data_IF_120957122816
#
_entry.id   IF_120957122816
#
_cell.length_a   1.000
_cell.length_b   1.000
_cell.length_c   1.000
_cell.angle_alpha   90.00
_cell.angle_beta   90.00
_cell.angle_gamma   90.00
#
_symmetry.space_group_name_H-M   'P 1'
#
loop_
_entity.id
_entity.type
_entity.pdbx_description
1 polymer ?
#
# COMPACT_ATOMS: atom_id res chain seq x y z
N UNK A 1 4.18 5.02 -17.01
CA UNK A 1 4.36 3.74 -16.51
C UNK A 1 3.89 4.09 -15.24
N UNK A 2 2.59 3.23 -14.76
CA UNK A 2 2.19 3.56 -13.26
C UNK A 2 2.81 2.80 -12.77
N UNK A 3 2.32 2.57 -11.40
CA UNK A 3 3.01 2.11 -10.29
C UNK A 3 2.98 0.75 -10.16
N UNK A 4 1.44 -0.22 -10.92
CA UNK A 4 1.30 -1.43 -10.84
C UNK A 4 2.68 -2.38 -10.68
N UNK A 5 3.83 -2.57 -11.57
CA UNK A 5 5.21 -3.40 -11.68
C UNK A 5 5.70 -3.16 -10.47
N UNK A 6 5.65 -1.92 -9.69
CA UNK A 6 6.29 -2.24 -8.40
C UNK A 6 5.38 -3.17 -7.56
N UNK A 7 4.01 -2.77 -7.34
CA UNK A 7 3.24 -3.89 -6.76
C UNK A 7 3.97 -5.36 -6.38
N UNK A 8 4.38 -5.83 -7.50
CA UNK A 8 4.80 -7.32 -7.63
C UNK A 8 5.67 -7.92 -6.45
N UNK A 9 6.57 -6.79 -6.46
CA UNK A 9 7.87 -6.75 -5.37
C UNK A 9 7.55 -6.96 -4.13
N UNK A 10 6.53 -5.89 -3.98
CA UNK A 10 5.82 -5.51 -2.34
C UNK A 10 5.25 -6.60 -2.32
N UNK A 11 4.25 -7.70 -2.65
CA UNK A 11 3.41 -8.90 -2.42
C UNK A 11 4.41 -10.06 -2.32
N UNK A 12 5.62 -9.90 -2.66
CA UNK A 12 6.12 -11.18 -3.31
C UNK A 12 6.76 -12.29 -1.89
N UNK A 13 7.17 -11.22 -0.44
CA UNK A 13 7.58 -11.87 0.31
C UNK A 13 6.49 -11.88 1.37
N UNK A 14 5.56 -11.21 1.29
CA UNK A 14 4.87 -11.15 2.60
C UNK A 14 3.79 -12.08 2.83
N UNK A 15 3.40 -13.19 3.12
CA UNK A 15 2.66 -13.93 3.37
C UNK A 15 1.14 -12.71 4.16
N UNK A 16 0.00 -13.01 2.98
CA UNK A 16 -1.42 -11.97 3.61
C UNK A 16 -2.24 -13.19 3.17
N UNK A 17 -3.68 -13.05 3.81
CA UNK A 17 -4.91 -13.82 3.15
C UNK A 17 -5.62 -13.08 2.82
N UNK A 18 -6.00 -11.07 2.63
CA UNK A 18 -5.82 -10.23 2.01
C UNK A 18 -4.66 -8.94 2.05
N UNK A 19 -5.38 -8.78 0.26
CA UNK A 19 -4.22 -7.89 -0.39
C UNK A 19 -5.12 -6.86 -0.69
N UNK A 20 -5.38 -5.37 0.18
CA UNK A 20 -6.42 -4.18 -0.26
C UNK A 20 -4.89 -3.14 -1.01
N UNK A 21 -5.73 -2.81 -2.36
CA UNK A 21 -4.81 -1.68 -2.74
C UNK A 21 -6.14 -1.08 -3.73
N UNK A 22 -5.19 0.43 -3.87
CA UNK A 22 -6.19 1.14 -4.69
C UNK A 22 -6.10 1.16 -5.99
N UNK A 23 -7.36 2.01 -6.84
CA UNK A 23 -7.94 1.33 -8.30
C UNK A 23 -6.99 1.26 -9.26
N UNK A 24 -5.80 2.26 -8.89
CA UNK A 24 -4.66 2.31 -9.75
C UNK A 24 -3.92 0.90 -10.34
N UNK A 25 -3.97 0.08 -8.95
CA UNK A 25 -3.61 -0.89 -8.84
C UNK A 25 -4.16 -1.91 -9.33
N UNK A 26 -5.35 -1.71 -10.10
CA UNK A 26 -6.26 -2.51 -11.04
C UNK A 26 -5.50 -3.43 -11.74
N UNK A 27 -4.81 -4.40 -12.36
CA UNK A 27 -4.63 -5.31 -13.40
C UNK A 27 -4.65 -6.36 -13.13
N UNK A 28 -5.16 -7.19 -14.21
CA UNK A 28 -5.17 -8.56 -14.48
C UNK A 28 -3.46 -9.27 -13.60
N UNK A 29 -2.67 -9.23 -14.00
CA UNK A 29 -1.17 -9.62 -13.83
C UNK A 29 -1.04 -9.05 -11.92
N UNK A 30 -1.19 -8.74 -11.44
CA UNK A 30 -1.18 -8.58 -10.64
C UNK A 30 -2.24 -9.44 -9.01
N UNK A 31 -4.07 -9.20 -9.81
CA UNK A 31 -4.92 -9.81 -9.63
C UNK A 31 -4.56 -11.54 -9.22
N UNK A 32 -3.50 -11.78 -10.50
CA UNK A 32 -3.30 -13.35 -10.63
C UNK A 32 -2.31 -13.51 -9.59
N UNK A 33 -1.62 -12.95 -9.92
CA UNK A 33 -0.24 -12.77 -8.43
C UNK A 33 -0.71 -12.66 -6.88
N UNK A 34 -1.58 -11.80 -6.66
CA UNK A 34 -2.34 -12.22 -5.19
C UNK A 34 -3.09 -13.49 -5.26
N UNK A 35 -3.86 -14.11 -6.10
CA UNK A 35 -4.64 -15.32 -6.00
C UNK A 35 -3.44 -16.30 -6.24
N UNK A 36 -2.20 -16.44 -6.66
CA UNK A 36 -1.96 -17.77 -6.60
C UNK A 36 -0.72 -17.90 -5.24
N UNK A 37 -0.76 -17.13 -4.52
CA UNK A 37 -0.27 -16.63 -3.12
C UNK A 37 -1.30 -17.17 -2.35
N UNK A 38 -3.10 -17.31 -2.72
CA UNK A 38 -3.64 -17.44 -1.80
C UNK A 38 -3.99 -16.84 -1.11
N UNK A 39 -4.49 -15.10 -1.82
CA UNK A 39 -4.87 -14.45 -0.91
C UNK A 39 -5.92 -13.22 -1.63
N UNK A 40 -6.81 -12.61 -0.87
CA UNK A 40 -8.00 -12.43 -1.54
C UNK A 40 -7.40 -10.92 -2.18
N UNK A 41 -7.78 -10.41 -3.52
CA UNK A 41 -7.82 -9.25 -3.89
C UNK A 41 -9.03 -8.04 -3.42
N UNK A 42 -8.62 -7.62 -2.62
CA UNK A 42 -9.38 -6.04 -2.20
C UNK A 42 -9.36 -5.06 -2.91
N UNK A 43 -9.10 -5.10 -4.37
CA UNK A 43 -9.38 -3.55 -5.13
C UNK A 43 -10.05 -3.34 -5.47
N UNK A 44 -10.56 -2.06 -5.51
CA UNK A 44 -11.74 -1.34 -6.57
C UNK A 44 -11.55 -1.63 -7.93
N UNK A 45 -12.93 -1.70 -9.10
CA UNK A 45 -12.27 -2.21 -10.25
C UNK A 45 -12.67 -0.62 -10.71
N UNK A 46 -11.28 -0.56 -11.87
CA UNK A 46 -10.86 0.91 -12.72
C UNK A 46 -12.04 1.00 -13.50
N UNK A 47 -12.41 1.74 -14.21
CA UNK A 47 -13.67 2.28 -14.63
C UNK A 47 -13.67 1.68 -15.81
N UNK A 48 -13.01 1.50 -16.23
CA UNK A 48 -12.44 1.26 -18.10
C UNK A 48 -12.71 -0.50 -17.98
N UNK A 49 -12.67 -1.31 -16.66
CA UNK A 49 -12.30 -2.69 -16.96
C UNK A 49 -13.50 -3.19 -17.13
N UNK A 50 -13.98 -4.21 -18.77
CA UNK A 50 -14.52 -4.71 -18.49
C UNK A 50 -15.35 -5.96 -17.78
N UNK A 51 -14.65 -6.62 -17.51
CA UNK A 51 -15.12 -7.51 -16.20
C UNK A 51 -14.90 -7.13 -14.69
N UNK A 52 -16.34 -7.03 -14.00
CA UNK A 52 -15.89 -6.12 -12.72
C UNK A 52 -16.12 -7.34 -11.50
N UNK A 53 -14.88 -7.21 -10.79
CA UNK A 53 -14.92 -8.46 -10.02
C UNK A 53 -15.61 -7.42 -8.01
N UNK A 54 -16.41 -8.75 -7.53
CA UNK A 54 -16.75 -8.37 -6.24
C UNK A 54 -15.79 -7.23 -5.01
N UNK A 55 -16.19 -6.61 -4.58
CA UNK A 55 -15.17 -5.30 -3.86
C UNK A 55 -16.16 -5.63 -1.90
N UNK A 56 -15.52 -6.00 -1.19
CA UNK A 56 -15.58 -6.07 0.06
C UNK A 56 -15.54 -4.47 0.59
N UNK A 57 -16.19 -3.72 0.56
CA UNK A 57 -16.38 -2.53 0.89
C UNK A 57 -15.77 -2.45 3.05
N UNK A 58 -16.32 -3.30 3.52
CA UNK A 58 -15.82 -3.16 5.25
C UNK A 58 -14.54 -3.36 5.17
N UNK A 59 -13.51 -4.34 4.38
CA UNK A 59 -12.51 -4.92 4.36
C UNK A 59 -11.58 -3.42 3.47
N UNK A 60 -12.05 -3.06 2.55
CA UNK A 60 -11.42 -1.68 1.96
C UNK A 60 -11.78 -0.68 2.63
N UNK A 61 -12.47 -0.09 3.53
CA UNK A 61 -12.42 0.89 4.31
C UNK A 61 -11.20 0.68 5.11
N UNK A 62 -10.64 -0.31 5.87
CA UNK A 62 -9.59 -0.31 6.72
C UNK A 62 -8.22 0.31 6.19
N UNK A 63 -8.39 0.44 5.06
CA UNK A 63 -7.62 1.49 4.11
C UNK A 63 -7.25 2.34 4.97
N UNK A 64 -8.07 3.36 5.28
CA UNK A 64 -8.28 4.56 6.25
C UNK A 64 -7.08 4.54 7.03
N UNK A 65 -6.80 3.01 7.88
CA UNK A 65 -5.96 3.28 9.23
C UNK A 65 -4.90 3.46 8.65
N UNK A 66 -4.45 3.03 7.13
CA UNK A 66 -3.12 3.11 6.19
C UNK A 66 -2.98 4.47 6.24
N UNK A 67 -4.00 5.46 5.84
CA UNK A 67 -4.17 6.63 5.27
C UNK A 67 -3.72 7.44 6.80
N UNK A 68 -4.35 7.29 7.60
CA UNK A 68 -4.12 7.81 8.69
C UNK A 68 -2.44 7.40 9.25
N UNK A 69 -1.92 6.78 9.19
CA UNK A 69 -0.79 6.44 9.80
C UNK A 69 0.12 7.47 9.23
N UNK A 70 -0.24 7.18 7.49
CA UNK A 70 1.23 7.97 6.86
C UNK A 70 0.89 9.60 6.73
N UNK A 71 -0.54 9.65 7.07
CA UNK A 71 -0.80 11.21 7.48
C UNK A 71 0.06 11.45 8.48
N UNK A 72 -0.10 10.96 9.67
CA UNK A 72 0.58 11.11 11.01
C UNK A 72 2.36 11.15 10.53
N UNK A 73 2.96 10.01 9.94
CA UNK A 73 4.30 10.10 9.53
C UNK A 73 4.79 12.02 8.93
N UNK A 74 3.27 11.90 7.70
CA UNK A 74 3.79 13.59 7.43
C UNK A 74 3.87 14.30 8.02
N UNK A 75 3.42 14.48 9.55
CA UNK A 75 3.15 15.79 10.49
C UNK A 75 4.71 15.96 10.79
N UNK A 76 5.62 15.11 10.76
CA UNK A 76 7.15 15.21 10.62
C UNK A 76 7.74 15.91 9.51
N UNK A 77 7.91 17.23 9.12
CA UNK A 77 8.28 17.80 8.23
C UNK A 77 9.30 16.80 7.68
N UNK A 78 10.50 16.46 8.33
CA UNK A 78 11.52 15.63 7.36
C UNK A 78 11.03 14.58 6.49
N UNK A 79 10.26 13.89 7.10
CA UNK A 79 9.63 12.45 6.51
C UNK A 79 8.67 13.19 5.15
N UNK A 80 7.71 14.47 5.46
CA UNK A 80 6.90 14.70 4.34
C UNK A 80 7.93 15.45 3.33
N UNK A 81 8.35 16.60 3.36
CA UNK A 81 9.44 16.74 2.44
C UNK A 81 10.92 16.11 2.05
N UNK A 82 10.90 14.59 2.58
CA UNK A 82 12.05 14.03 2.39
C UNK A 82 13.65 14.75 1.73
N UNK A 83 14.23 15.59 2.95
CA UNK A 83 15.20 16.10 3.39
C UNK A 83 16.57 15.43 2.90
N UNK A 84 16.33 14.42 3.59
CA UNK A 84 17.23 13.13 3.66
C UNK A 84 17.85 12.89 1.94
N UNK A 85 19.10 13.14 1.57
CA UNK A 85 19.58 12.86 0.65
C UNK A 85 20.01 11.62 -0.04
N UNK A 86 20.08 10.96 0.83
CA UNK A 86 20.55 9.33 1.20
C UNK A 86 19.29 8.67 1.09
N UNK A 87 19.21 7.17 0.48
CA UNK A 87 18.02 6.41 0.91
C UNK A 87 18.19 5.72 2.34
N UNK A 88 19.17 5.38 3.03
CA UNK A 88 19.70 5.19 4.05
C UNK A 88 19.04 6.21 5.31
N UNK A 89 19.75 7.74 4.94
CA UNK A 89 18.54 8.09 6.08
C UNK A 89 17.89 8.97 5.98
N UNK A 90 17.07 8.77 4.74
CA UNK A 90 15.97 8.66 4.78
C UNK A 90 14.61 7.80 5.40
N UNK A 91 15.29 6.24 5.30
CA UNK A 91 14.87 5.00 6.16
C UNK A 91 14.80 5.55 7.34
N UNK A 92 16.28 5.77 7.98
CA UNK A 92 16.52 6.01 9.63
C UNK A 92 14.96 6.93 10.28
N UNK A 93 15.27 8.26 9.38
CA UNK A 93 14.32 9.50 9.67
C UNK A 93 12.62 8.71 10.20
N UNK A 94 12.89 8.21 8.78
CA UNK A 94 11.09 7.33 8.64
C UNK A 94 10.80 6.72 9.70
N UNK A 95 11.53 5.43 10.19
CA UNK A 95 12.21 4.89 11.29
C UNK A 95 11.82 5.53 12.72
N UNK A 96 12.68 6.37 12.55
CA UNK A 96 12.35 6.99 13.91
C UNK A 96 11.37 7.90 14.49
N UNK A 97 10.89 8.38 13.17
CA UNK A 97 9.03 9.05 13.71
C UNK A 97 8.22 7.78 13.62
N UNK A 98 8.04 6.57 12.94
CA UNK A 98 7.43 5.30 13.32
C UNK A 98 7.09 5.20 14.65
N UNK A 99 9.22 4.94 15.59
CA UNK A 99 8.94 4.40 16.49
C UNK A 99 8.31 5.78 17.72
N UNK A 100 8.20 7.25 17.30
CA UNK A 100 7.90 7.92 17.98
C UNK A 100 6.09 7.57 18.00
N UNK A 101 5.74 7.62 17.00
CA UNK A 101 3.90 7.39 17.10
C UNK A 101 4.11 6.57 17.39
N UNK A 102 4.35 5.08 17.17
CA UNK A 102 4.17 3.82 18.36
C UNK A 102 4.08 3.71 19.56
N UNK A 103 4.94 4.89 20.40
CA UNK A 103 5.35 4.94 21.71
C UNK A 103 4.10 5.74 22.58
N UNK A 104 3.33 6.63 21.43
CA UNK A 104 2.47 7.15 21.85
C UNK A 104 0.56 6.97 22.36
#
# INVERSE_FOLDING_TARGET
RGDCPQAYALIEGLPADVVMADTAYDADPLRHAIAEKGAVAVIPNNPSRARKYPLDKHLYAQRHLIECCFSKLKQFRRVATRYEKTARNYLSVVTLAATILWLR
#
